data_IF_105230792487
#
_entry.id   IF_105230792487
#
_cell.length_a   1.000
_cell.length_b   1.000
_cell.length_c   1.000
_cell.angle_alpha   90.00
_cell.angle_beta   90.00
_cell.angle_gamma   90.00
#
_symmetry.space_group_name_H-M   'P 1'
#
loop_
_entity.id
_entity.type
_entity.pdbx_description
1 polymer ?
#
# COMPACT_ATOMS: atom_id res chain seq x y z
N UNK A 1 5.58 13.70 -26.08
CA UNK A 1 7.63 12.84 -25.50
C UNK A 1 8.43 13.50 -24.62
N UNK A 2 9.50 14.04 -25.00
CA UNK A 2 10.23 14.72 -24.24
C UNK A 2 10.37 16.20 -25.07
N UNK A 3 9.48 16.21 -25.72
CA UNK A 3 10.23 17.46 -26.93
C UNK A 3 8.17 18.10 -26.99
N UNK A 4 7.35 17.29 -26.30
CA UNK A 4 6.03 18.10 -26.27
C UNK A 4 4.88 17.47 -27.18
N UNK A 5 5.93 16.26 -28.17
CA UNK A 5 5.28 15.97 -29.19
C UNK A 5 4.03 14.84 -28.92
N UNK A 6 3.17 14.63 -29.64
CA UNK A 6 2.53 13.20 -29.29
C UNK A 6 2.98 11.85 -29.76
N UNK A 7 3.07 10.88 -29.15
CA UNK A 7 3.34 9.92 -28.73
C UNK A 7 1.99 8.70 -28.44
N UNK A 8 2.70 7.42 -29.42
CA UNK A 8 1.61 6.49 -28.96
C UNK A 8 2.35 5.75 -27.54
N UNK A 9 1.37 5.82 -26.34
CA UNK A 9 1.81 5.16 -25.16
C UNK A 9 1.44 3.76 -24.62
N UNK A 10 3.02 2.93 -24.56
CA UNK A 10 2.84 0.83 -25.07
C UNK A 10 2.79 0.82 -23.87
N UNK A 11 3.31 1.48 -22.30
CA UNK A 11 3.25 0.72 -21.38
C UNK A 11 2.25 0.71 -20.33
N UNK A 12 1.55 -0.04 -19.48
CA UNK A 12 0.83 -0.03 -18.83
C UNK A 12 0.65 1.15 -17.88
N UNK A 13 -0.55 2.02 -17.97
CA UNK A 13 -1.00 3.18 -16.82
C UNK A 13 -1.84 2.81 -16.05
N UNK A 14 -2.49 1.60 -15.75
CA UNK A 14 -3.09 0.92 -14.29
C UNK A 14 -2.91 -0.82 -14.67
N UNK A 15 -2.74 -0.95 -12.94
CA UNK A 15 -2.70 -2.27 -12.96
C UNK A 15 -3.53 -2.76 -11.62
N UNK A 16 -4.22 -3.67 -11.52
CA UNK A 16 -5.06 -4.08 -10.11
C UNK A 16 -4.37 -5.78 -10.10
N UNK A 17 -4.14 -5.91 -9.03
CA UNK A 17 -3.36 -7.11 -8.50
C UNK A 17 -3.93 -7.31 -7.17
N UNK A 18 -4.14 -8.84 -6.84
CA UNK A 18 -4.27 -9.38 -5.57
C UNK A 18 -3.50 -10.22 -5.50
N UNK A 19 -2.66 -10.38 -3.84
CA UNK A 19 -1.26 -11.00 -3.43
C UNK A 19 -2.11 -12.15 -2.28
N UNK A 20 -1.91 -13.26 -2.24
CA UNK A 20 -1.71 -14.11 -1.12
C UNK A 20 -0.27 -13.73 -0.49
N UNK A 21 -0.59 -13.34 1.24
CA UNK A 21 0.63 -13.34 1.78
C UNK A 21 0.61 -14.49 3.06
N UNK A 22 1.75 -14.82 3.26
CA UNK A 22 1.94 -15.86 4.56
C UNK A 22 0.83 -15.74 5.72
N UNK A 23 0.50 -16.68 6.63
CA UNK A 23 -0.78 -16.41 6.90
C UNK A 23 -2.06 -16.09 6.65
N UNK A 24 -2.43 -16.56 5.24
CA UNK A 24 -3.41 -16.71 4.42
C UNK A 24 -4.44 -14.66 4.81
N UNK A 25 -3.33 -13.87 4.42
CA UNK A 25 -3.45 -12.51 4.34
C UNK A 25 -4.14 -12.57 3.26
N UNK A 26 -5.00 -11.68 2.36
CA UNK A 26 -5.43 -11.63 0.79
C UNK A 26 -5.36 -10.05 1.13
N UNK A 27 -3.72 -9.79 -0.04
CA UNK A 27 -4.09 -8.00 0.01
C UNK A 27 -4.68 -7.62 -1.84
N UNK A 28 -5.60 -6.45 -1.66
CA UNK A 28 -5.57 -5.89 -3.17
C UNK A 28 -5.19 -4.62 -3.15
N UNK A 29 -4.14 -3.95 -4.72
CA UNK A 29 -3.69 -3.24 -4.60
C UNK A 29 -4.06 -2.78 -5.82
N UNK A 30 -4.88 -1.54 -6.12
CA UNK A 30 -5.05 -0.67 -7.39
C UNK A 30 -4.22 0.24 -7.74
N UNK A 31 -3.72 0.32 -8.68
CA UNK A 31 -2.70 1.30 -9.42
C UNK A 31 -2.94 2.13 -10.26
N UNK A 32 -2.90 3.20 -10.22
CA UNK A 32 -3.27 3.79 -12.02
C UNK A 32 -2.72 5.19 -11.69
N UNK A 33 -2.49 5.84 -12.82
CA UNK A 33 -2.09 6.96 -13.04
C UNK A 33 -3.22 7.85 -13.91
N UNK A 34 -4.08 7.40 -14.04
CA UNK A 34 -5.22 7.75 -14.44
C UNK A 34 -6.77 7.65 -14.32
N UNK A 35 -6.58 7.52 -12.59
CA UNK A 35 -7.55 7.61 -11.58
C UNK A 35 -7.62 9.06 -11.21
N UNK A 36 -8.84 9.66 -10.52
CA UNK A 36 -9.21 10.79 -10.33
C UNK A 36 -9.21 10.69 -8.52
N UNK A 37 -8.55 11.31 -7.60
CA UNK A 37 -8.31 11.46 -6.27
C UNK A 37 -9.95 11.54 -5.99
N UNK A 38 -10.43 10.97 -4.75
CA UNK A 38 -11.43 10.37 -3.96
C UNK A 38 -11.33 9.69 -2.54
N UNK A 39 -10.37 10.02 -1.66
CA UNK A 39 -9.53 8.90 -0.85
C UNK A 39 -8.93 10.06 -0.11
N UNK A 40 -8.36 10.04 1.02
CA UNK A 40 -7.90 10.62 2.16
C UNK A 40 -6.15 11.59 1.87
N UNK A 41 -5.88 10.01 0.47
CA UNK A 41 -4.31 10.57 0.17
C UNK A 41 -3.87 9.62 -0.84
N UNK A 42 -2.52 10.26 -1.53
CA UNK A 42 -2.14 9.84 -2.90
C UNK A 42 -1.98 8.06 -2.66
N UNK A 43 -1.12 7.30 -1.58
CA UNK A 43 -1.40 6.15 -1.81
C UNK A 43 -2.41 6.08 -0.42
N UNK A 44 -3.31 4.81 -0.17
CA UNK A 44 -4.01 4.70 0.93
C UNK A 44 -4.44 2.99 1.29
N UNK A 45 -3.93 2.90 2.08
CA UNK A 45 -3.77 1.52 2.91
C UNK A 45 -4.77 1.21 3.52
N UNK A 46 -5.82 0.41 3.58
CA UNK A 46 -6.98 -0.17 4.67
C UNK A 46 -6.45 -1.46 5.12
N UNK A 47 -6.24 -1.51 6.50
CA UNK A 47 -5.83 -3.01 7.13
C UNK A 47 -6.72 -3.46 8.06
N UNK A 48 -7.90 -4.24 8.04
CA UNK A 48 -8.71 -5.31 8.42
C UNK A 48 -8.11 -6.09 9.02
N UNK A 49 -8.71 -6.14 10.72
CA UNK A 49 -8.23 -7.31 11.66
C UNK A 49 -9.51 -7.55 12.39
N UNK A 50 -8.84 -8.49 13.39
CA UNK A 50 -10.38 -8.90 13.96
C UNK A 50 -10.40 -8.51 14.87
N UNK A 51 -9.48 -7.37 15.28
CA UNK A 51 -9.93 -5.93 16.61
C UNK A 51 -10.03 -4.71 16.11
N UNK A 52 -9.82 -4.56 15.04
CA UNK A 52 -10.28 -3.21 14.54
C UNK A 52 -9.50 -2.98 13.23
N UNK A 53 -9.17 -1.96 12.39
CA UNK A 53 -8.92 -1.59 11.12
C UNK A 53 -8.01 -0.41 11.12
N UNK A 54 -7.46 0.10 10.14
CA UNK A 54 -6.96 1.57 9.76
C UNK A 54 -6.74 1.60 8.29
N UNK A 55 -6.87 2.65 8.38
CA UNK A 55 -6.27 3.35 7.15
C UNK A 55 -5.45 4.08 7.01
N UNK A 56 -4.88 3.98 6.07
CA UNK A 56 -3.47 4.58 6.56
C UNK A 56 -2.63 5.05 4.97
N UNK A 57 -2.75 6.78 5.35
CA UNK A 57 -2.12 7.45 3.79
C UNK A 57 -0.08 7.27 4.25
N UNK A 58 0.04 8.71 3.25
CA UNK A 58 1.69 8.90 3.56
C UNK A 58 1.91 9.40 4.74
N UNK A 59 0.90 10.09 5.20
CA UNK A 59 1.66 10.62 6.73
C UNK A 59 0.83 10.70 7.79
N UNK A 60 -0.46 10.56 7.67
CA UNK A 60 -1.68 9.93 8.40
C UNK A 60 -1.83 8.65 8.55
N UNK A 61 -2.48 8.43 10.05
CA UNK A 61 -2.96 7.16 9.94
C UNK A 61 -4.80 7.39 10.28
N UNK A 62 -5.48 6.96 10.37
CA UNK A 62 -6.82 6.79 11.27
C UNK A 62 -7.19 5.07 11.66
N UNK A 63 -7.39 5.13 12.61
CA UNK A 63 -7.63 3.67 13.25
C UNK A 63 -9.58 3.77 13.82
N UNK A 64 -10.17 2.75 13.84
CA UNK A 64 -11.06 2.33 14.53
C UNK A 64 -11.13 0.71 14.95
N UNK A 65 -11.29 0.80 16.57
CA UNK A 65 -11.60 0.05 17.25
C UNK A 65 -12.45 -1.02 17.35
N UNK A 66 -12.51 -2.27 17.04
CA UNK A 66 -14.05 -3.23 16.93
C UNK A 66 -14.94 -2.39 17.94
N UNK A 67 -15.12 -2.21 19.04
CA UNK A 67 -15.78 -1.65 19.74
C UNK A 67 -16.84 -0.24 19.66
N UNK A 68 -15.97 0.31 18.45
CA UNK A 68 -16.33 1.67 18.04
C UNK A 68 -17.11 1.91 16.41
N UNK A 69 -16.91 0.52 16.51
CA UNK A 69 -17.72 -0.04 14.74
C UNK A 69 -19.33 0.40 15.13
N UNK A 70 -19.78 1.16 14.36
CA UNK A 70 -21.12 1.18 14.12
C UNK A 70 -21.67 0.30 13.52
N UNK A 71 -23.17 -0.03 13.69
CA UNK A 71 -23.66 -1.40 13.18
C UNK A 71 -25.60 -0.42 12.38
N UNK A 72 -24.50 0.21 10.71
CA UNK A 72 -25.35 0.33 9.83
C UNK A 72 -26.37 -0.54 9.42
N UNK A 73 -27.41 -0.15 9.35
CA UNK A 73 -29.20 -0.90 8.26
C UNK A 73 -28.66 -0.84 6.70
N UNK A 74 -28.70 -1.02 6.03
CA UNK A 74 -28.70 -1.48 4.89
C UNK A 74 -30.14 -0.92 4.29
N UNK A 75 -30.28 0.35 4.01
CA UNK A 75 -31.94 1.14 3.55
C UNK A 75 -31.31 1.80 2.48
N UNK A 76 -31.93 1.23 0.96
CA UNK A 76 -31.81 2.37 -0.11
C UNK A 76 -32.88 3.37 -0.20
N UNK A 77 -33.80 3.32 0.45
CA UNK A 77 -35.12 4.37 0.66
C UNK A 77 -34.69 5.58 1.26
N UNK A 78 -33.69 5.49 2.08
CA UNK A 78 -33.36 6.78 2.65
C UNK A 78 -31.57 7.22 2.53
N UNK A 79 -31.26 8.35 2.29
CA UNK A 79 -30.08 8.63 2.79
C UNK A 79 -29.34 7.89 3.86
N UNK A 80 -27.70 8.03 3.25
CA UNK A 80 -27.33 7.52 5.35
C UNK A 80 -26.98 8.11 6.13
N UNK A 81 -27.84 8.29 7.05
CA UNK A 81 -27.35 8.79 8.22
C UNK A 81 -26.28 9.00 9.13
N UNK A 82 -25.25 8.18 8.73
CA UNK A 82 -23.99 7.94 9.31
C UNK A 82 -22.77 8.59 8.46
N UNK A 83 -22.25 9.10 9.37
CA UNK A 83 -20.91 9.91 8.48
C UNK A 83 -19.89 8.79 9.13
N UNK A 84 -19.55 8.30 8.06
CA UNK A 84 -18.47 7.05 8.66
C UNK A 84 -17.05 7.55 8.60
N UNK A 85 -16.82 8.88 8.12
CA UNK A 85 -15.45 9.21 9.04
C UNK A 85 -15.08 9.40 9.94
N UNK A 86 -16.47 9.68 10.59
CA UNK A 86 -16.48 10.43 12.25
C UNK A 86 -16.16 9.54 13.02
N UNK A 87 -16.30 8.16 12.84
CA UNK A 87 -16.24 6.67 13.74
C UNK A 87 -14.61 6.40 13.79
N UNK A 88 -13.62 7.29 13.39
CA UNK A 88 -12.45 7.29 13.23
C UNK A 88 -11.63 7.91 13.87
N UNK A 89 -10.21 7.51 14.64
CA UNK A 89 -9.88 8.18 15.66
C UNK A 89 -8.14 8.46 14.51
N UNK A 90 -7.67 9.70 14.85
CA UNK A 90 -5.84 10.00 13.99
C UNK A 90 -5.10 9.38 15.44
N UNK A 91 -4.48 8.29 14.74
CA UNK A 91 -3.04 7.76 15.07
C UNK A 91 -2.14 8.59 15.65
N UNK A 92 -1.85 9.21 16.71
CA UNK A 92 -1.00 9.86 17.81
C UNK A 92 0.89 9.94 16.61
N UNK A 93 0.97 11.15 16.46
CA UNK A 93 2.29 10.66 16.59
C UNK A 93 3.23 11.01 17.22
N UNK A 94 4.20 10.09 17.93
CA UNK A 94 4.97 10.08 19.32
C UNK A 94 6.01 10.74 18.74
N UNK A 95 6.62 10.78 17.51
CA UNK A 95 8.22 11.00 17.18
C UNK A 95 8.24 12.06 16.32
N UNK A 96 8.86 12.61 15.84
CA UNK A 96 9.26 13.89 14.50
C UNK A 96 10.09 12.51 13.83
N UNK A 97 9.21 12.62 12.77
CA UNK A 97 9.84 11.89 11.24
C UNK A 97 10.83 12.65 10.38
N UNK A 98 12.04 12.22 10.38
CA UNK A 98 12.33 12.46 9.35
C UNK A 98 12.78 12.14 8.36
N UNK A 99 13.18 12.41 6.99
CA UNK A 99 13.55 12.63 5.95
C UNK A 99 13.60 10.78 5.49
N UNK A 100 12.85 10.09 5.07
CA UNK A 100 12.70 8.19 5.13
C UNK A 100 14.38 7.67 4.26
N UNK A 101 14.76 8.51 3.44
CA UNK A 101 16.09 8.59 2.32
C UNK A 101 17.43 9.03 3.28
N UNK A 102 17.43 10.37 4.03
CA UNK A 102 18.31 10.74 5.22
C UNK A 102 18.61 9.17 6.10
N UNK A 103 17.41 8.79 6.37
CA UNK A 103 17.23 8.00 7.92
C UNK A 103 18.20 6.51 7.27
N UNK A 104 17.41 5.71 5.94
CA UNK A 104 18.35 4.89 5.08
C UNK A 104 19.23 4.55 5.18
N UNK A 105 19.69 5.92 4.09
CA UNK A 105 21.39 5.94 4.59
C UNK A 105 22.08 5.81 5.45
N UNK A 106 21.62 6.60 6.65
CA UNK A 106 22.46 6.58 7.49
C UNK A 106 22.95 5.29 8.61
N UNK A 107 21.72 4.94 8.39
CA UNK A 107 21.46 2.82 8.71
C UNK A 107 22.58 2.49 7.41
N UNK A 108 22.60 2.37 6.72
CA UNK A 108 23.59 1.57 5.66
C UNK A 108 24.90 1.89 5.36
N UNK A 109 24.83 3.81 6.23
CA UNK A 109 26.68 4.10 6.85
C UNK A 109 27.15 3.47 7.89
N UNK A 110 26.07 3.38 8.91
CA UNK A 110 26.66 2.37 10.16
C UNK A 110 26.67 0.96 9.74
N UNK A 111 26.02 0.49 8.84
CA UNK A 111 26.44 -1.07 8.73
C UNK A 111 27.78 -1.00 7.93
N UNK A 112 28.06 -0.59 6.98
CA UNK A 112 29.07 -0.34 6.77
C UNK A 112 30.47 -0.59 7.26
N UNK A 113 30.05 0.93 8.29
CA UNK A 113 31.19 1.63 9.03
C UNK A 113 31.04 0.48 11.19
N UNK A 114 30.34 0.39 10.81
CA UNK A 114 29.86 -0.43 12.11
C UNK A 114 29.51 -1.69 12.54
N UNK A 115 29.22 -2.46 11.44
CA UNK A 115 28.75 -3.58 11.21
C UNK A 115 27.61 -3.78 12.08
N UNK A 116 26.42 -2.63 11.70
CA UNK A 116 25.21 -2.84 12.40
C UNK A 116 24.49 -3.64 11.52
N UNK A 117 23.42 -3.92 12.28
CA UNK A 117 22.07 -4.70 11.51
C UNK A 117 21.87 -4.39 9.75
N UNK A 118 21.42 -4.95 9.06
CA UNK A 118 21.02 -4.30 7.71
C UNK A 118 20.07 -4.90 7.29
N UNK A 119 19.17 -5.05 6.63
CA UNK A 119 17.94 -5.85 6.20
C UNK A 119 17.62 -5.44 4.53
N UNK A 120 17.93 -4.35 4.15
CA UNK A 120 17.79 -3.55 3.33
C UNK A 120 18.77 -4.31 2.23
N UNK A 121 19.21 -5.54 1.68
CA UNK A 121 20.54 -5.38 0.76
C UNK A 121 19.91 -5.57 -0.48
N UNK A 122 20.97 -5.86 -1.69
CA UNK A 122 20.76 -5.95 -3.01
C UNK A 122 19.43 -7.25 -2.96
N UNK A 123 19.19 -8.50 -1.85
CA UNK A 123 18.50 -9.09 -2.03
C UNK A 123 17.06 -8.50 -2.04
N UNK A 124 16.42 -7.70 -1.30
CA UNK A 124 15.68 -7.18 -1.39
C UNK A 124 15.01 -6.48 -2.48
N UNK A 125 15.91 -5.94 -3.09
CA UNK A 125 15.74 -4.91 -4.44
C UNK A 125 15.48 -6.46 -5.69
N UNK A 126 16.08 -7.82 -5.56
CA UNK A 126 15.85 -8.53 -6.73
C UNK A 126 14.19 -9.60 -6.16
N UNK A 127 14.02 -9.06 -4.72
CA UNK A 127 12.77 -9.71 -4.64
C UNK A 127 11.60 -8.75 -5.30
N UNK A 128 11.92 -7.62 -5.11
CA UNK A 128 11.07 -6.49 -6.07
C UNK A 128 10.87 -6.89 -7.35
N UNK A 129 11.64 -7.06 -7.91
CA UNK A 129 11.66 -7.34 -9.77
C UNK A 129 11.12 -8.86 -9.74
N UNK A 130 11.54 -9.40 -9.19
CA UNK A 130 10.99 -11.02 -9.01
C UNK A 130 9.48 -10.82 -8.79
N UNK A 131 9.22 -10.29 -7.89
CA UNK A 131 7.35 -9.94 -8.00
C UNK A 131 7.02 -9.01 -9.13
N UNK A 132 7.34 -8.10 -9.37
CA UNK A 132 7.02 -7.31 -10.59
C UNK A 132 7.10 -8.52 -12.19
N UNK A 133 7.80 -9.35 -12.36
CA UNK A 133 7.74 -10.45 -13.04
C UNK A 133 6.65 -11.30 -12.95
N UNK A 134 6.45 -11.76 -12.04
CA UNK A 134 5.74 -12.43 -11.81
C UNK A 134 3.99 -11.89 -11.58
N UNK A 135 3.90 -10.43 -11.22
CA UNK A 135 2.70 -10.08 -11.96
C UNK A 135 2.69 -9.75 -13.27
N UNK A 136 3.78 -9.83 -14.36
CA UNK A 136 3.89 -9.60 -15.82
C UNK A 136 2.98 -11.37 -16.24
N UNK A 137 3.35 -12.07 -15.38
CA UNK A 137 3.40 -13.64 -16.15
C UNK A 137 1.66 -14.33 -15.63
N UNK A 138 1.42 -13.61 -14.42
CA UNK A 138 0.58 -13.91 -13.95
C UNK A 138 -0.94 -13.40 -14.87
N UNK A 139 -0.55 -12.09 -16.06
CA UNK A 139 -1.15 -11.08 -16.38
C UNK A 139 -1.48 -12.23 -17.85
N UNK A 140 -0.07 -12.66 -18.68
CA UNK A 140 -0.06 -13.14 -19.61
C UNK A 140 -0.99 -14.47 -19.58
N UNK A 141 -0.74 -15.07 -18.78
CA UNK A 141 -1.34 -16.78 -18.13
C UNK A 141 -2.80 -16.43 -17.47
N UNK A 142 -3.34 -15.28 -17.44
CA UNK A 142 -4.40 -15.30 -16.78
C UNK A 142 -5.20 -15.68 -15.49
N UNK A 143 -4.24 -15.98 -14.84
CA UNK A 143 -4.01 -17.24 -13.97
C UNK A 143 -3.18 -16.43 -12.62
N UNK A 144 -3.37 -17.06 -11.46
CA UNK A 144 -2.77 -17.16 -9.97
C UNK A 144 -1.51 -17.57 -10.56
N UNK A 145 -0.16 -17.23 -10.15
CA UNK A 145 1.26 -17.66 -10.24
C UNK A 145 1.95 -17.49 -8.50
N UNK A 146 2.56 -18.43 -8.13
CA UNK A 146 3.71 -18.66 -7.19
C UNK A 146 4.60 -17.52 -6.99
N UNK A 147 5.07 -16.73 -6.29
CA UNK A 147 6.42 -16.72 -6.09
C UNK A 147 7.54 -17.23 -5.30
N UNK A 148 8.53 -17.67 -6.10
CA UNK A 148 9.49 -18.61 -5.51
C UNK A 148 10.69 -18.24 -4.91
N UNK A 149 10.80 -18.97 -3.82
CA UNK A 149 12.11 -18.67 -2.64
C UNK A 149 12.95 -18.38 -3.61
N UNK A 150 13.59 -17.03 -2.56
CA UNK A 150 15.16 -16.93 -3.26
C UNK A 150 16.16 -16.35 -2.52
#
# INVERSE_FOLDING_TARGET
>A
DEQDLPYKCTADDAAYATFELEGGIIANINSSWCTRVRRDDLLTLMVDGTKGSAMVGLRECRAQAYEDTPKPVWNPDIPQPIDFYQGWSEVAKEEKFDNAFKVQWELFLKHVVLDEPFRWTLREGAKGVQLAEMGIKSWEQRSWVNVPDL
#
